data_IF_542785813810
#
_entry.id   IF_542785813810
#
_cell.length_a   1.000
_cell.length_b   1.000
_cell.length_c   1.000
_cell.angle_alpha   90.00
_cell.angle_beta   90.00
_cell.angle_gamma   90.00
#
_symmetry.space_group_name_H-M   'P 1'
#
loop_
_entity.id
_entity.type
_entity.pdbx_description
1 polymer ?
#
# COMPACT_ATOMS: atom_id res chain seq x y z
N UNK A 1 -33.73 -26.09 -5.67
CA UNK A 1 -32.39 -25.70 -6.42
C UNK A 1 -31.89 -24.88 -5.74
N UNK A 2 -32.17 -23.98 -4.62
CA UNK A 2 -31.83 -22.97 -3.74
C UNK A 2 -30.15 -23.03 -3.64
N UNK A 3 -29.69 -22.30 -3.59
CA UNK A 3 -28.10 -21.59 -3.48
C UNK A 3 -26.79 -22.50 -2.63
N UNK A 4 -26.01 -22.06 -3.34
CA UNK A 4 -24.99 -21.42 -2.52
C UNK A 4 -24.27 -20.11 -3.33
N UNK A 5 -24.43 -19.34 -2.18
CA UNK A 5 -24.12 -18.00 -2.65
C UNK A 5 -22.37 -18.05 -3.02
N UNK A 6 -21.42 -17.64 -3.44
CA UNK A 6 -20.04 -17.38 -3.67
C UNK A 6 -19.77 -17.64 -2.28
N UNK A 7 -19.10 -18.45 -2.41
CA UNK A 7 -17.92 -19.29 -0.79
C UNK A 7 -17.47 -17.82 -0.18
N UNK A 8 -17.62 -17.33 0.87
CA UNK A 8 -16.82 -16.60 2.03
C UNK A 8 -15.30 -17.12 1.57
N UNK A 9 -14.50 -16.69 1.00
CA UNK A 9 -13.23 -16.88 1.02
C UNK A 9 -12.65 -16.31 2.22
N UNK A 10 -12.67 -16.97 3.40
CA UNK A 10 -11.96 -17.57 4.84
C UNK A 10 -10.54 -17.01 4.49
N UNK A 11 -10.12 -15.76 4.77
CA UNK A 11 -8.75 -15.40 3.91
C UNK A 11 -7.81 -16.57 5.26
N UNK A 12 -7.32 -17.28 5.36
CA UNK A 12 -6.63 -18.06 6.01
C UNK A 12 -5.35 -16.64 6.64
N UNK A 13 -5.76 -16.42 8.02
CA UNK A 13 -4.75 -15.09 8.62
C UNK A 13 -3.24 -15.90 9.19
N UNK A 14 -1.96 -16.08 8.15
CA UNK A 14 -0.65 -16.98 8.29
C UNK A 14 0.11 -16.03 9.57
N UNK A 15 -0.05 -16.79 10.55
CA UNK A 15 1.17 -15.86 11.53
C UNK A 15 2.28 -15.81 11.49
N UNK A 16 2.26 -16.93 10.54
CA UNK A 16 4.20 -16.85 10.55
C UNK A 16 4.81 -16.52 9.33
N UNK A 17 5.99 -15.14 10.25
CA UNK A 17 6.58 -14.55 9.99
C UNK A 17 7.46 -14.45 8.52
N UNK A 18 7.66 -15.76 8.71
CA UNK A 18 8.61 -16.29 6.94
C UNK A 18 7.83 -15.95 5.89
N UNK A 19 6.69 -17.15 6.07
CA UNK A 19 6.00 -17.18 4.62
C UNK A 19 5.11 -15.98 4.15
N UNK A 20 4.77 -14.80 5.73
CA UNK A 20 4.37 -13.74 5.08
C UNK A 20 5.52 -12.50 4.43
N UNK A 21 6.51 -12.33 4.97
CA UNK A 21 7.49 -12.21 4.30
C UNK A 21 8.07 -12.42 2.50
N UNK A 22 7.82 -13.93 2.46
CA UNK A 22 8.23 -14.50 1.43
C UNK A 22 7.22 -14.35 -0.10
N UNK A 23 5.87 -14.12 0.99
CA UNK A 23 4.79 -13.72 -0.04
C UNK A 23 4.55 -11.85 -0.25
N UNK A 24 5.21 -11.11 0.49
CA UNK A 24 5.41 -9.48 0.04
C UNK A 24 6.19 -9.41 -0.90
N UNK A 25 7.52 -9.81 -0.54
CA UNK A 25 8.27 -9.83 -1.66
C UNK A 25 8.25 -10.06 -3.05
N UNK A 26 7.97 -11.55 -3.13
CA UNK A 26 7.89 -12.37 -4.48
C UNK A 26 6.08 -12.26 -4.89
N UNK A 27 5.24 -10.85 -4.65
CA UNK A 27 4.14 -10.62 -5.32
C UNK A 27 3.80 -10.55 -6.75
N UNK A 28 3.00 -10.52 -7.51
CA UNK A 28 2.93 -10.16 -8.62
C UNK A 28 2.27 -8.62 -8.43
N UNK A 29 3.19 -8.04 -9.71
CA UNK A 29 2.67 -6.26 -9.86
C UNK A 29 1.13 -5.93 -9.77
N UNK A 30 0.18 -6.53 -9.69
CA UNK A 30 -1.06 -6.51 -9.51
C UNK A 30 -1.32 -6.30 -7.90
N UNK A 31 -0.62 -7.27 -7.18
CA UNK A 31 -0.72 -7.47 -5.87
C UNK A 31 0.22 -6.37 -5.30
N UNK A 32 1.43 -6.59 -5.74
CA UNK A 32 2.20 -5.26 -5.21
C UNK A 32 1.44 -3.48 -5.11
N UNK A 33 0.74 -3.40 -5.99
CA UNK A 33 0.32 -1.98 -6.44
C UNK A 33 -0.49 -1.77 -4.74
N UNK A 34 -1.58 -2.52 -4.69
CA UNK A 34 -2.58 -3.08 -3.53
C UNK A 34 -1.40 -2.67 -2.00
N UNK A 35 -0.22 -2.98 -2.06
CA UNK A 35 0.85 -3.16 -0.87
C UNK A 35 1.17 -2.03 -0.66
N UNK A 36 1.85 -1.23 -1.92
CA UNK A 36 2.52 0.01 -2.08
C UNK A 36 1.29 1.33 -2.48
N UNK A 37 0.12 0.97 -1.38
CA UNK A 37 -0.84 2.37 -1.18
C UNK A 37 -0.18 3.36 -0.10
N UNK A 38 -0.62 4.60 -0.11
CA UNK A 38 0.36 5.47 1.11
C UNK A 38 -1.47 6.41 0.77
N UNK A 39 -1.52 6.43 1.99
CA UNK A 39 -2.37 7.86 2.57
C UNK A 39 -2.76 9.19 2.11
N UNK A 40 -3.87 9.52 1.69
CA UNK A 40 -4.21 10.78 0.61
C UNK A 40 -4.26 12.10 2.04
N UNK A 41 -3.89 13.30 1.76
CA UNK A 41 -4.09 14.69 2.80
C UNK A 41 -4.87 14.69 2.89
N UNK A 42 -5.98 15.41 3.98
CA UNK A 42 -6.85 15.91 4.45
C UNK A 42 -8.25 16.00 3.65
N UNK A 43 -7.13 17.22 2.50
CA UNK A 43 -8.29 18.06 1.21
C UNK A 43 -8.70 16.76 0.08
N UNK A 44 -7.65 15.70 -0.34
CA UNK A 44 -7.65 14.82 -1.10
C UNK A 44 -8.97 13.85 -0.81
N UNK A 45 -8.57 13.25 0.58
CA UNK A 45 -9.71 12.56 1.48
C UNK A 45 -11.29 13.20 1.69
N UNK A 46 -11.02 14.74 1.45
CA UNK A 46 -12.51 14.99 1.38
C UNK A 46 -12.96 15.30 0.23
N UNK A 47 -12.23 15.12 -0.76
CA UNK A 47 -12.57 15.34 -2.12
C UNK A 47 -13.33 14.10 -3.05
N UNK A 48 -12.32 12.99 -2.54
CA UNK A 48 -12.55 11.72 -3.34
C UNK A 48 -13.07 10.32 -2.49
N UNK A 49 -13.34 10.94 -1.25
CA UNK A 49 -13.92 10.49 -0.06
C UNK A 49 -13.40 9.05 0.24
N UNK A 50 -11.76 9.05 -0.13
CA UNK A 50 -10.91 7.52 -0.12
C UNK A 50 -9.61 8.03 1.01
N UNK A 51 -9.42 6.87 1.65
CA UNK A 51 -8.51 6.86 2.74
C UNK A 51 -6.93 6.49 2.15
N UNK A 52 -7.07 5.62 1.21
CA UNK A 52 -5.35 5.56 0.48
C UNK A 52 -5.47 5.28 -0.90
N UNK A 53 -4.79 5.53 -1.50
CA UNK A 53 -4.87 5.21 -3.11
C UNK A 53 -3.02 4.74 -3.46
N UNK A 54 -2.99 3.64 -4.05
CA UNK A 54 -1.58 3.52 -4.73
C UNK A 54 -1.02 4.22 -5.07
N UNK A 55 0.08 4.16 -4.82
CA UNK A 55 1.26 5.13 -5.53
C UNK A 55 1.25 5.15 -7.06
N UNK A 56 1.47 6.02 -8.12
CA UNK A 56 1.73 5.60 -8.87
C UNK A 56 3.15 7.03 -9.76
N UNK A 57 4.02 6.66 -10.52
CA UNK A 57 4.81 7.31 -11.49
C UNK A 57 4.10 9.16 -11.43
N UNK A 58 4.63 10.00 -11.11
CA UNK A 58 4.72 11.25 -11.49
C UNK A 58 3.77 11.73 -10.43
N UNK A 59 3.27 11.25 -9.16
CA UNK A 59 2.40 11.64 -8.37
C UNK A 59 3.67 12.14 -7.12
N UNK A 60 3.16 13.82 -6.63
CA UNK A 60 3.74 14.05 -5.44
C UNK A 60 3.70 13.91 -4.31
N UNK A 61 4.51 13.25 -3.77
CA UNK A 61 4.54 12.65 -1.85
C UNK A 61 4.97 13.49 -1.05
N UNK A 62 4.51 13.50 0.12
CA UNK A 62 4.91 14.37 1.34
C UNK A 62 5.56 12.60 1.76
N UNK A 63 6.84 12.89 2.20
CA UNK A 63 7.45 11.83 3.21
C UNK A 63 8.27 12.61 4.48
N UNK A 64 8.06 11.69 5.78
CA UNK A 64 8.89 12.03 6.78
C UNK A 64 10.28 11.53 7.14
N UNK A 65 11.26 12.44 6.91
CA UNK A 65 12.52 11.84 7.35
C UNK A 65 12.57 11.94 8.66
N UNK A 66 12.69 10.56 9.61
CA UNK A 66 13.02 10.70 11.00
C UNK A 66 14.21 11.60 11.46
N UNK A 67 14.72 12.15 11.02
CA UNK A 67 15.95 13.29 11.37
C UNK A 67 15.82 14.62 11.12
N UNK A 68 14.73 15.00 10.25
CA UNK A 68 14.85 15.89 9.39
C UNK A 68 13.04 16.65 10.10
N UNK A 69 13.23 18.04 10.83
CA UNK A 69 11.92 18.18 11.78
C UNK A 69 10.55 18.95 10.41
N UNK A 70 11.09 18.98 9.02
CA UNK A 70 10.15 19.17 8.45
C UNK A 70 10.16 17.92 7.32
N UNK A 71 8.69 18.14 7.02
CA UNK A 71 7.79 17.34 5.86
C UNK A 71 8.46 17.69 4.62
N UNK A 72 9.05 17.07 3.71
CA UNK A 72 9.44 17.54 2.14
C UNK A 72 8.57 16.46 0.94
N UNK A 73 8.31 17.43 -0.03
CA UNK A 73 7.48 16.70 -1.03
C UNK A 73 8.61 16.47 -2.10
N UNK A 74 8.20 15.05 -3.12
CA UNK A 74 9.28 14.59 -4.06
C UNK A 74 8.45 13.90 -4.81
N UNK A 75 8.28 14.36 -6.10
CA UNK A 75 7.82 13.43 -6.76
C UNK A 75 8.41 12.04 -7.20
N UNK A 76 7.43 10.72 -7.20
CA UNK A 76 7.81 9.36 -7.52
C UNK A 76 8.22 9.07 -8.55
N UNK A 77 9.40 8.55 -8.99
CA UNK A 77 10.34 8.41 -10.21
C UNK A 77 10.08 7.40 -10.50
N UNK A 78 9.72 6.53 -9.16
CA UNK A 78 9.64 4.71 -9.83
C UNK A 78 8.34 4.28 -8.08
N UNK A 79 7.36 3.74 -8.97
CA UNK A 79 5.85 3.02 -7.95
C UNK A 79 6.30 1.64 -7.09
N UNK A 80 7.09 1.38 -7.75
CA UNK A 80 7.43 -0.39 -7.82
C UNK A 80 8.84 -0.19 -6.15
N UNK A 81 9.03 0.73 -5.58
CA UNK A 81 10.17 1.18 -4.46
C UNK A 81 9.32 0.63 -3.79
N UNK A 82 9.25 -0.69 -2.97
CA UNK A 82 9.27 -1.36 -1.67
C UNK A 82 10.13 -0.44 -0.61
N UNK A 83 9.54 0.43 -0.33
CA UNK A 83 10.02 1.37 0.60
C UNK A 83 10.07 0.38 2.04
N UNK A 84 10.47 -0.75 2.14
CA UNK A 84 10.96 -0.95 3.17
C UNK A 84 11.25 0.18 4.55
N UNK A 85 10.97 0.90 5.18
CA UNK A 85 10.76 1.49 6.42
C UNK A 85 11.21 0.44 7.45
N UNK A 86 12.37 0.07 7.80
CA UNK A 86 13.21 -0.88 9.42
C UNK A 86 13.51 -2.03 8.87
N UNK A 87 15.29 -2.07 8.61
CA UNK A 87 16.01 -2.43 10.11
C UNK A 87 16.73 -1.34 9.49
#
# INVERSE_FOLDING_TARGET
MLSSTAEDREIEVRISVGKNRKRHFQAPSHIKRRLMSAPLSKELRQKYNVRSMPIRKDDEVQYDELNHSQMRQVEVKRADIVARVLL
#
